data_IF_824595498233
#
_entry.id   IF_824595498233
#
_cell.length_a   1.000
_cell.length_b   1.000
_cell.length_c   1.000
_cell.angle_alpha   90.00
_cell.angle_beta   90.00
_cell.angle_gamma   90.00
#
_symmetry.space_group_name_H-M   'P 1'
#
loop_
_entity.id
_entity.type
_entity.pdbx_description
1 polymer ?
#
# COMPACT_ATOMS: atom_id res chain seq x y z
N UNK A 1 -6.96 -26.50 -6.19
CA UNK A 1 -6.79 -25.63 -5.01
C UNK A 1 -7.38 -24.86 -4.78
N UNK A 2 -7.65 -24.38 -3.35
CA UNK A 2 -8.30 -23.99 -2.29
C UNK A 2 -8.61 -22.16 -2.88
N UNK A 3 -9.19 -22.04 -3.53
CA UNK A 3 -9.45 -20.88 -3.98
C UNK A 3 -10.19 -19.79 -2.34
N UNK A 4 -9.18 -19.24 -1.95
CA UNK A 4 -9.80 -18.76 -0.56
C UNK A 4 -10.42 -17.51 -1.22
N UNK A 5 -11.89 -17.84 -0.97
CA UNK A 5 -13.42 -16.58 -0.80
C UNK A 5 -12.63 -15.76 0.51
N UNK A 6 -11.49 -14.84 0.87
CA UNK A 6 -11.58 -13.63 1.84
C UNK A 6 -12.24 -12.72 1.35
N UNK A 7 -13.83 -12.77 1.78
CA UNK A 7 -14.48 -11.83 1.58
C UNK A 7 -13.97 -10.86 2.11
N UNK A 8 -13.56 -9.32 1.42
CA UNK A 8 -14.40 -8.02 1.69
C UNK A 8 -13.66 -7.33 3.31
N UNK A 9 -12.47 -7.24 2.96
CA UNK A 9 -11.73 -6.18 3.91
C UNK A 9 -10.98 -4.60 2.83
N UNK A 10 -12.46 -4.34 1.91
CA UNK A 10 -12.13 -3.22 1.38
C UNK A 10 -11.16 -2.10 2.16
N UNK A 11 -9.97 -1.61 2.35
CA UNK A 11 -9.20 -0.68 2.21
C UNK A 11 -8.41 -0.86 0.81
N UNK A 12 -8.59 -0.03 0.18
CA UNK A 12 -7.58 0.45 -1.08
C UNK A 12 -6.37 -0.66 -1.75
N UNK A 13 -6.38 -2.03 -2.40
CA UNK A 13 -5.45 -2.40 -2.85
C UNK A 13 -4.77 -1.42 -3.71
N UNK A 14 -5.29 -0.10 -4.41
CA UNK A 14 -4.87 0.49 -5.59
C UNK A 14 -3.79 1.82 -4.87
N UNK A 15 -2.95 2.05 -4.88
CA UNK A 15 -1.88 3.60 -4.84
C UNK A 15 -2.34 4.19 -5.60
N UNK A 16 -3.01 5.60 -4.50
CA UNK A 16 -3.18 6.79 -5.48
C UNK A 16 -2.37 7.46 -6.00
N UNK A 17 -0.93 7.29 -5.26
CA UNK A 17 0.15 8.23 -6.02
C UNK A 17 0.28 7.65 -7.59
N UNK A 18 1.11 6.40 -7.09
CA UNK A 18 1.47 6.03 -8.69
C UNK A 18 0.20 4.77 -9.39
N UNK A 19 -0.82 4.55 -8.88
CA UNK A 19 -1.93 3.52 -9.82
C UNK A 19 -1.72 2.50 -9.20
N UNK A 20 -0.69 2.14 -8.85
CA UNK A 20 -0.02 0.34 -8.41
C UNK A 20 -1.16 -0.13 -7.88
N UNK A 21 -1.92 -1.76 -8.42
CA UNK A 21 -2.68 -2.20 -7.78
C UNK A 21 -1.95 -3.33 -7.46
N UNK A 22 -2.77 -4.21 -5.63
CA UNK A 22 -1.78 -5.26 -5.25
C UNK A 22 -2.79 -6.17 -5.11
N UNK A 23 -2.56 -7.41 -4.78
CA UNK A 23 -3.21 -8.04 -4.18
C UNK A 23 -3.62 -8.30 -2.83
N UNK A 24 -3.00 -7.41 -1.99
CA UNK A 24 -3.78 -7.72 -0.49
C UNK A 24 -3.48 -5.95 -0.16
N UNK A 25 -4.05 -5.27 0.64
CA UNK A 25 -3.54 -4.36 1.59
C UNK A 25 -2.64 -4.49 2.55
N UNK A 26 -1.78 -5.34 2.75
CA UNK A 26 -0.68 -5.27 3.72
C UNK A 26 0.49 -5.46 2.57
N UNK A 27 0.65 -5.50 1.39
CA UNK A 27 1.47 -5.35 0.27
C UNK A 27 1.38 -3.68 0.08
N UNK A 28 0.21 -3.45 -0.13
CA UNK A 28 -0.05 -1.86 -0.77
C UNK A 28 0.04 -1.03 0.31
N UNK A 29 0.05 -0.77 2.15
CA UNK A 29 0.46 -0.39 2.82
C UNK A 29 2.15 -0.27 3.12
N UNK A 30 2.52 -1.38 2.86
CA UNK A 30 4.08 -1.61 2.96
C UNK A 30 4.67 -0.71 1.66
N UNK A 31 4.23 -0.59 0.49
CA UNK A 31 4.45 -0.29 -0.90
C UNK A 31 4.66 1.38 -0.40
N UNK A 32 3.26 1.82 0.31
CA UNK A 32 3.03 2.98 0.41
C UNK A 32 4.35 3.67 1.81
N UNK A 33 4.87 2.94 2.44
CA UNK A 33 5.81 3.06 3.23
C UNK A 33 7.33 3.23 2.56
N UNK A 34 7.65 2.56 1.76
CA UNK A 34 8.55 2.30 0.89
C UNK A 34 8.81 3.47 -0.11
N UNK A 35 7.96 3.35 -1.21
CA UNK A 35 7.65 4.42 -2.12
C UNK A 35 7.57 5.64 -2.37
N UNK A 36 6.64 5.83 -1.25
CA UNK A 36 5.52 7.24 -1.23
C UNK A 36 6.18 7.96 0.00
N UNK A 37 6.56 7.18 1.29
CA UNK A 37 6.81 7.87 2.31
C UNK A 37 8.97 8.13 2.22
N UNK A 38 8.80 9.55 1.75
CA UNK A 38 9.73 10.18 1.93
C UNK A 38 9.50 10.77 3.29
N UNK A 39 9.99 10.23 4.31
CA UNK A 39 10.50 10.74 5.56
C UNK A 39 10.93 12.21 5.43
N UNK A 40 10.75 13.28 5.05
CA UNK A 40 11.16 14.60 5.12
C UNK A 40 12.00 14.74 6.02
N UNK A 41 13.61 14.54 6.35
CA UNK A 41 14.23 15.05 7.23
C UNK A 41 13.69 16.21 7.31
N UNK A 42 12.77 16.55 8.47
CA UNK A 42 12.75 18.19 8.86
C UNK A 42 14.13 18.64 9.38
N UNK A 43 15.28 18.65 8.50
CA UNK A 43 16.17 19.13 8.96
C UNK A 43 15.71 20.67 8.76
N UNK A 44 15.59 21.08 9.83
CA UNK A 44 15.65 22.49 10.13
C UNK A 44 16.80 22.39 10.45
N UNK A 45 17.56 22.73 9.67
CA UNK A 45 19.29 23.06 9.26
C UNK A 45 19.48 24.62 9.55
#
# INVERSE_FOLDING_TARGET
MKFFNKEKIIVETKCRECGMEFSETERMLRHMIKAHTKKKPSCNC
#
